data_IF_228292307297
#
_entry.id   IF_228292307297
#
_cell.length_a   1.000
_cell.length_b   1.000
_cell.length_c   1.000
_cell.angle_alpha   90.00
_cell.angle_beta   90.00
_cell.angle_gamma   90.00
#
_symmetry.space_group_name_H-M   'P 1'
#
loop_
_entity.id
_entity.type
_entity.pdbx_description
1 polymer ?
#
# COMPACT_ATOMS: atom_id res chain seq x y z
N UNK A 1 9.82 8.22 -6.03
CA UNK A 1 10.04 6.99 -5.83
C UNK A 1 9.55 7.51 -4.36
N UNK A 2 8.57 6.62 -3.58
CA UNK A 2 8.11 6.66 -2.18
C UNK A 2 9.71 6.75 -1.04
N UNK A 3 9.66 7.44 -0.09
CA UNK A 3 10.39 7.46 1.09
C UNK A 3 10.19 6.70 2.25
N UNK A 4 10.78 6.19 3.12
CA UNK A 4 10.38 5.71 4.03
C UNK A 4 10.00 6.93 5.21
N UNK A 5 9.13 6.32 6.02
CA UNK A 5 8.34 7.41 6.95
C UNK A 5 7.05 7.84 6.30
N UNK A 6 7.13 8.23 5.12
CA UNK A 6 6.07 8.41 3.80
C UNK A 6 4.49 7.82 4.36
N UNK A 7 4.18 8.72 4.24
CA UNK A 7 2.30 7.73 4.40
C UNK A 7 1.97 7.70 3.27
N UNK A 8 1.30 6.44 3.08
CA UNK A 8 0.14 5.52 2.20
C UNK A 8 -0.93 5.41 2.16
N UNK A 9 -1.65 5.28 1.62
CA UNK A 9 -2.89 4.79 1.88
C UNK A 9 -3.59 3.80 1.21
N UNK A 10 -4.95 2.98 1.72
CA UNK A 10 -5.42 1.35 0.84
C UNK A 10 -6.59 0.96 1.40
N UNK A 11 -6.44 -0.03 0.77
CA UNK A 11 -8.45 -0.28 0.74
C UNK A 11 -8.34 -1.66 1.45
N UNK A 12 -9.38 -1.95 2.15
CA UNK A 12 -9.56 -3.12 3.08
C UNK A 12 -11.09 -3.36 3.46
N UNK A 13 -11.63 -3.93 2.70
CA UNK A 13 -13.12 -4.90 2.44
C UNK A 13 -13.44 -3.52 2.64
N UNK A 14 -13.25 -2.33 1.92
CA UNK A 14 -14.29 -1.19 1.67
C UNK A 14 -14.06 0.00 2.29
N UNK A 15 -13.11 -0.19 3.71
CA UNK A 15 -12.43 0.48 4.64
C UNK A 15 -10.79 1.09 3.73
N UNK A 16 -11.16 2.32 3.90
CA UNK A 16 -9.58 3.28 3.27
C UNK A 16 -8.87 3.50 5.02
N UNK A 17 -7.34 2.18 4.87
CA UNK A 17 -6.44 2.50 5.58
C UNK A 17 -5.08 3.61 5.86
N UNK A 18 -4.38 3.79 6.71
CA UNK A 18 -3.44 4.52 6.10
C UNK A 18 -2.12 3.48 6.62
N UNK A 19 -1.06 3.28 6.50
CA UNK A 19 -0.12 3.07 7.10
C UNK A 19 1.27 3.84 6.37
N UNK A 20 2.59 3.74 7.76
CA UNK A 20 3.66 4.47 7.19
C UNK A 20 4.76 3.36 6.15
N UNK A 21 5.28 3.57 5.20
CA UNK A 21 6.38 3.01 4.17
C UNK A 21 7.54 3.06 5.08
N UNK A 22 7.80 1.47 5.05
CA UNK A 22 9.21 1.25 5.71
C UNK A 22 10.09 0.14 4.66
N UNK A 23 11.21 0.42 4.75
CA UNK A 23 12.02 -1.20 4.11
C UNK A 23 11.98 -1.22 2.90
N UNK A 24 12.69 0.60 2.07
CA UNK A 24 12.16 0.95 0.79
C UNK A 24 13.50 0.11 -0.33
N UNK A 25 13.23 -0.86 -0.93
CA UNK A 25 14.43 -1.33 -1.63
C UNK A 25 14.41 -1.26 -3.26
N UNK A 26 15.01 -0.64 -4.14
CA UNK A 26 15.17 -0.69 -5.43
C UNK A 26 15.87 0.35 -5.69
N UNK A 27 15.10 0.98 -7.06
CA UNK A 27 15.46 2.12 -7.65
C UNK A 27 14.05 2.80 -8.23
N UNK A 28 14.63 3.92 -8.96
CA UNK A 28 13.29 5.02 -9.22
C UNK A 28 12.09 4.33 -10.13
N UNK A 29 12.75 3.22 -10.83
CA UNK A 29 12.19 2.63 -12.14
C UNK A 29 11.07 1.42 -11.75
N UNK A 30 11.61 0.94 -10.16
CA UNK A 30 11.32 -0.49 -9.93
C UNK A 30 12.27 -0.79 -8.77
N UNK A 31 11.12 -0.58 -7.57
CA UNK A 31 11.06 -0.93 -6.27
C UNK A 31 10.18 -1.61 -5.52
N UNK A 32 10.61 -2.24 -4.24
CA UNK A 32 9.40 -2.98 -3.41
C UNK A 32 9.62 -1.51 -2.16
N UNK A 33 8.18 -1.93 -1.15
CA UNK A 33 8.31 -1.07 0.16
C UNK A 33 7.77 -2.45 0.91
N UNK A 34 7.92 -2.00 1.81
CA UNK A 34 6.88 -2.62 3.16
C UNK A 34 5.64 -1.03 4.06
N UNK A 35 4.88 -1.58 4.60
CA UNK A 35 3.84 -0.93 5.25
C UNK A 35 3.90 -1.31 6.43
N UNK A 36 3.95 -0.51 7.54
CA UNK A 36 4.32 -0.46 9.30
C UNK A 36 3.09 -0.89 9.84
N UNK A 37 2.95 -2.35 10.33
CA UNK A 37 1.68 -3.10 10.74
C UNK A 37 0.85 -3.51 9.81
N UNK A 38 1.00 -3.55 8.70
CA UNK A 38 -0.19 -3.74 7.75
C UNK A 38 1.14 -5.62 7.08
N UNK A 39 0.27 -6.75 7.64
CA UNK A 39 1.13 -7.96 7.61
C UNK A 39 0.84 -8.40 8.92
N UNK A 40 -0.62 -8.79 9.69
CA UNK A 40 -0.53 -9.86 10.76
C UNK A 40 -0.14 -11.59 10.39
N UNK A 41 -0.09 -11.90 9.10
CA UNK A 41 0.57 -13.05 8.80
C UNK A 41 1.77 -13.10 8.49
N UNK A 42 2.74 -13.81 9.39
CA UNK A 42 3.62 -13.99 9.36
C UNK A 42 4.96 -13.59 8.03
N UNK A 43 5.25 -12.31 8.26
CA UNK A 43 6.07 -11.99 7.42
C UNK A 43 6.26 -10.40 6.57
N UNK A 44 7.15 -9.91 6.76
CA UNK A 44 7.17 -8.29 5.71
C UNK A 44 6.67 -8.51 4.39
N UNK A 45 5.46 -8.40 4.47
CA UNK A 45 4.85 -8.11 2.66
C UNK A 45 5.43 -6.89 2.18
N UNK A 46 6.47 -7.22 1.27
CA UNK A 46 6.76 -6.54 0.42
C UNK A 46 5.63 -6.30 -1.01
N UNK A 47 5.66 -4.91 -1.24
CA UNK A 47 4.58 -4.31 -1.69
C UNK A 47 5.51 -3.74 -3.21
N UNK A 48 5.18 -3.85 -4.75
CA UNK A 48 6.06 -3.62 -5.41
C UNK A 48 5.11 -2.18 -5.57
N UNK A 49 6.10 -1.39 -6.20
CA UNK A 49 5.50 -0.09 -6.55
C UNK A 49 4.62 0.06 -7.89
N UNK A 50 4.35 -0.78 -8.50
CA UNK A 50 3.75 -1.06 -9.54
C UNK A 50 2.45 -0.91 -9.11
N UNK A 51 2.15 -1.16 -7.58
CA UNK A 51 0.44 -1.32 -6.99
C UNK A 51 0.01 0.35 -6.56
N UNK A 52 1.03 1.15 -6.86
CA UNK A 52 0.43 2.54 -6.76
C UNK A 52 -0.26 3.03 -7.60
N UNK A 53 -1.42 3.27 -7.65
CA UNK A 53 -2.80 4.30 -7.88
C UNK A 53 -3.53 2.56 -8.09
N UNK A 54 -2.92 1.77 -7.88
CA UNK A 54 -3.82 0.62 -7.99
C UNK A 54 -4.68 -0.12 -6.77
N UNK A 55 -3.57 -0.53 -5.76
CA UNK A 55 -3.59 -0.88 -4.75
C UNK A 55 -3.81 0.10 -3.47
N UNK A 56 -2.48 0.54 -3.85
CA UNK A 56 -1.98 1.75 -2.61
C UNK A 56 -1.80 2.83 -3.15
N UNK A 57 -2.29 4.09 -2.53
CA UNK A 57 -2.71 5.42 -2.85
C UNK A 57 -1.69 6.53 -2.21
N UNK A 58 -1.50 7.52 -2.64
CA UNK A 58 -0.54 8.42 -2.09
C UNK A 58 -1.32 9.44 -1.83
N UNK A 59 -2.40 9.46 -1.73
CA UNK A 59 -3.76 10.67 -1.08
C UNK A 59 -5.03 9.59 -0.56
N UNK A 60 -5.71 10.50 0.32
CA UNK A 60 -6.90 9.78 1.26
C UNK A 60 -7.99 10.19 -0.39
N UNK A 61 -8.20 11.07 -0.83
CA UNK A 61 -9.22 11.13 -1.52
C UNK A 61 -9.42 10.48 -2.90
N UNK A 62 -8.24 10.51 -3.02
CA UNK A 62 -8.04 8.83 -4.37
C UNK A 62 -8.35 7.81 -3.68
N UNK A 63 -7.81 7.38 -2.46
CA UNK A 63 -8.23 5.86 -1.92
C UNK A 63 -9.99 5.72 -1.62
N UNK A 64 -10.46 6.78 -0.95
CA UNK A 64 -11.98 6.93 -1.03
C UNK A 64 -12.83 7.16 -2.26
N UNK A 65 -12.38 7.34 -3.38
CA UNK A 65 -13.16 7.40 -4.63
C UNK A 65 -13.13 6.07 -5.11
N UNK A 66 -12.39 4.83 -4.60
CA UNK A 66 -11.94 3.30 -5.26
C UNK A 66 -12.93 2.60 -3.84
N UNK A 67 -12.97 3.07 -2.79
CA UNK A 67 -13.40 2.50 -1.73
C UNK A 67 -14.77 1.35 -1.83
N UNK A 68 -15.32 1.56 -3.06
CA UNK A 68 -16.40 0.57 -3.50
C UNK A 68 -16.18 -0.20 -4.81
N UNK A 69 -14.97 -0.24 -4.55
CA UNK A 69 -14.17 -1.36 -6.18
C UNK A 69 -13.01 -2.42 -5.71
N UNK A 70 -13.68 -3.17 -5.35
CA UNK A 70 -13.37 -4.51 -4.49
C UNK A 70 -11.73 -5.01 -5.21
N UNK A 71 -11.95 -4.96 -7.02
CA UNK A 71 -10.82 -4.56 -7.67
C UNK A 71 -9.28 -4.26 -6.95
N UNK A 72 -9.57 -2.94 -6.35
CA UNK A 72 -8.38 -2.09 -6.03
C UNK A 72 -8.22 -2.35 -4.20
N UNK A 73 -9.40 -3.12 -4.05
CA UNK A 73 -8.55 -3.64 -2.38
C UNK A 73 -7.26 -4.07 -2.24
N UNK A 74 -6.01 -3.87 -1.28
CA UNK A 74 -5.23 -4.39 -1.00
C UNK A 74 -5.28 -5.46 -0.56
N UNK A 75 -5.31 -6.68 -1.39
CA UNK A 75 -5.44 -8.16 -1.19
C UNK A 75 -4.59 -8.92 0.48
N UNK A 76 -5.21 -9.07 1.46
CA UNK A 76 -4.95 -9.38 2.75
C UNK A 76 -4.70 -10.80 1.88
N UNK A 77 -3.22 -11.27 1.39
CA UNK A 77 -2.88 -12.09 1.64
C UNK A 77 -2.23 -12.82 2.70
N UNK A 78 -2.75 -13.43 3.56
CA UNK A 78 -2.60 -14.62 3.88
C UNK A 78 -2.56 -15.75 3.25
#
# INVERSE_FOLDING_TARGET
MLKEGQTVYFIVQGIVMSGTVINVKGNEKSYTFEIEGFGNCSGPHQISSQQIHYSIFLDEKEAQKYKDYPTMYLQNYC
#
